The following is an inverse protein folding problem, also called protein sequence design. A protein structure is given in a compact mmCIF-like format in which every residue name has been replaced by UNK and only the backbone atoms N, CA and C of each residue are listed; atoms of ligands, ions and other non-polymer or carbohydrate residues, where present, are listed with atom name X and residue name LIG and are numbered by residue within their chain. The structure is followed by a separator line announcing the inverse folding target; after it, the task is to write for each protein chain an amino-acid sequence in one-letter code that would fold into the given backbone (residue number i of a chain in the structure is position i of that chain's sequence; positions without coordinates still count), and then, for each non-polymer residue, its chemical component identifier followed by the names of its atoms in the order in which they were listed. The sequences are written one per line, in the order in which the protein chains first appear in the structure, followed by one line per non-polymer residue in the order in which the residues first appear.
data_IF_540907293798
#
_entry.id   IF_540907293798
#
_cell.length_a   1.000
_cell.length_b   1.000
_cell.length_c   1.000
_cell.angle_alpha   90.00
_cell.angle_beta   90.00
_cell.angle_gamma   90.00
#
_symmetry.space_group_name_H-M   'P 1'
#
loop_
_entity.id
_entity.type
_entity.pdbx_description
1 polymer ?
#
# COMPACT_ATOMS: atom_id res chain seq x y z
N UNK A 1 -9.94 -18.08 -36.08
CA UNK A 1 -10.75 -18.57 -34.89
C UNK A 1 -9.62 -18.30 -33.59
N UNK A 2 -8.39 -17.77 -34.26
CA UNK A 2 -6.93 -17.64 -32.36
C UNK A 2 -7.18 -16.65 -32.52
N UNK A 3 -7.47 -15.65 -32.47
CA UNK A 3 -7.25 -13.93 -31.93
C UNK A 3 -8.25 -13.85 -30.88
N UNK A 4 -9.49 -14.47 -31.09
CA UNK A 4 -10.80 -13.90 -30.08
C UNK A 4 -10.05 -15.22 -28.49
N UNK A 5 -9.85 -16.52 -28.96
CA UNK A 5 -9.56 -17.68 -27.80
C UNK A 5 -8.27 -17.06 -27.08
N UNK A 6 -6.91 -15.97 -27.54
CA UNK A 6 -5.96 -15.35 -26.78
C UNK A 6 -6.68 -14.04 -25.85
N UNK A 7 -7.28 -13.45 -26.67
CA UNK A 7 -7.79 -12.24 -25.85
C UNK A 7 -8.54 -13.11 -24.77
N UNK A 8 -9.70 -13.58 -24.32
CA UNK A 8 -10.23 -14.31 -23.60
C UNK A 8 -8.92 -15.07 -22.63
N UNK A 9 -8.32 -15.92 -23.03
CA UNK A 9 -7.40 -16.24 -21.98
C UNK A 9 -6.69 -15.42 -21.20
N UNK A 10 -6.15 -14.72 -21.98
CA UNK A 10 -5.02 -13.31 -21.55
C UNK A 10 -6.21 -12.70 -20.50
N UNK A 11 -7.67 -12.70 -20.18
CA UNK A 11 -8.75 -11.97 -19.42
C UNK A 11 -8.98 -12.29 -18.49
N UNK A 12 -8.80 -14.04 -19.02
CA UNK A 12 -8.68 -15.01 -17.98
C UNK A 12 -7.97 -15.13 -16.81
N UNK A 13 -6.58 -15.38 -17.53
CA UNK A 13 -5.58 -15.32 -17.16
C UNK A 13 -5.29 -13.73 -16.23
N UNK A 14 -5.29 -12.93 -16.39
CA UNK A 14 -5.12 -11.40 -15.74
C UNK A 14 -6.30 -11.51 -14.18
N UNK A 15 -7.47 -12.24 -14.34
CA UNK A 15 -8.35 -12.22 -13.40
C UNK A 15 -7.61 -12.99 -12.29
N UNK A 16 -7.38 -14.03 -12.43
CA UNK A 16 -6.92 -15.14 -11.74
C UNK A 16 -5.25 -14.77 -11.16
N UNK A 17 -4.93 -13.74 -11.72
CA UNK A 17 -3.46 -13.20 -11.13
C UNK A 17 -3.63 -12.18 -10.10
N UNK A 18 -4.42 -11.16 -10.71
CA UNK A 18 -5.22 -10.46 -9.56
C UNK A 18 -6.35 -10.54 -8.81
N UNK A 19 -6.69 -11.79 -8.40
CA UNK A 19 -6.79 -12.09 -7.41
C UNK A 19 -6.17 -12.60 -6.63
N UNK A 20 -5.08 -13.29 -6.89
CA UNK A 20 -3.98 -14.01 -6.45
C UNK A 20 -2.96 -12.59 -5.70
N UNK A 21 -2.77 -11.91 -6.50
CA UNK A 21 -2.14 -10.46 -6.27
C UNK A 21 -2.51 -10.16 -5.05
N UNK A 22 -4.37 -9.75 -5.27
CA UNK A 22 -4.96 -9.17 -3.72
C UNK A 22 -4.92 -9.89 -2.26
N UNK A 23 -4.83 -11.34 -2.24
CA UNK A 23 -4.47 -12.28 -1.32
C UNK A 23 -3.41 -12.23 -0.95
N UNK A 24 -2.03 -11.86 -1.76
CA UNK A 24 -0.64 -11.68 -1.21
C UNK A 24 -0.58 -10.23 -0.59
N UNK A 25 -1.28 -9.41 -1.17
CA UNK A 25 -0.93 -7.79 -1.27
C UNK A 25 -1.28 -7.27 0.21
N UNK A 26 -0.28 -7.55 1.06
CA UNK A 26 -0.54 -6.98 2.94
C UNK A 26 -1.13 -5.20 2.57
N UNK A 27 -1.12 -4.88 1.79
CA UNK A 27 -1.48 -2.98 1.73
C UNK A 27 -2.68 -2.88 0.94
N UNK A 28 -2.97 -4.00 -0.03
CA UNK A 28 -4.54 -3.85 -0.54
C UNK A 28 -5.43 -3.24 -0.11
N UNK A 29 -6.01 -3.28 1.02
CA UNK A 29 -6.91 -2.48 1.78
C UNK A 29 -6.91 -1.13 2.16
N UNK A 30 -5.76 -0.61 1.68
CA UNK A 30 -5.62 0.86 1.06
C UNK A 30 -6.40 1.36 -0.33
N UNK A 31 -6.34 0.48 -1.00
CA UNK A 31 -6.92 0.77 -2.22
C UNK A 31 -8.99 1.39 -1.90
N UNK A 32 -8.93 0.79 -1.09
CA UNK A 32 -10.67 0.78 -0.48
C UNK A 32 -10.85 2.65 -0.50
N UNK A 33 -9.76 3.07 0.13
CA UNK A 33 -9.83 5.19 0.21
C UNK A 33 -9.62 5.67 -1.16
N UNK A 34 -9.77 5.03 -1.96
CA UNK A 34 -9.34 5.22 -3.31
C UNK A 34 -10.96 6.12 -4.00
N UNK A 35 -12.24 5.85 -3.55
CA UNK A 35 -13.27 6.54 -3.86
C UNK A 35 -13.19 8.00 -3.91
N UNK A 36 -12.53 8.97 -2.77
CA UNK A 36 -12.69 9.93 -2.77
C UNK A 36 -11.78 11.07 -3.58
N UNK A 37 -10.74 10.37 -4.79
CA UNK A 37 -10.04 10.84 -5.66
C UNK A 37 -10.35 11.28 -7.01
N UNK A 38 -10.65 12.97 -7.51
CA UNK A 38 -10.79 13.22 -9.01
C UNK A 38 -9.36 13.08 -9.82
N UNK A 39 -9.84 12.14 -11.05
CA UNK A 39 -8.69 12.35 -11.82
C UNK A 39 -8.87 13.44 -12.75
N UNK A 40 -7.56 14.76 -13.28
CA UNK A 40 -7.92 15.98 -13.38
C UNK A 40 -7.95 15.56 -14.92
N UNK A 41 -7.30 14.38 -15.21
CA UNK A 41 -6.07 14.12 -16.64
C UNK A 41 -4.46 14.17 -16.43
N UNK A 42 -3.98 13.49 -17.45
CA UNK A 42 -2.34 13.35 -17.45
C UNK A 42 -2.11 12.50 -16.16
N UNK A 43 -1.17 12.77 -14.85
CA UNK A 43 -1.03 12.10 -13.96
C UNK A 43 -1.07 13.11 -12.97
N UNK A 44 -1.94 13.66 -12.42
CA UNK A 44 -2.61 14.55 -11.85
C UNK A 44 -4.07 14.35 -10.96
N UNK A 45 -4.16 14.12 -9.54
CA UNK A 45 -5.61 13.70 -9.13
C UNK A 45 -5.85 14.84 -7.84
N UNK A 46 -6.88 15.31 -7.56
CA UNK A 46 -7.51 16.20 -6.72
C UNK A 46 -8.22 15.04 -5.58
N UNK A 47 -7.91 16.17 -4.59
CA UNK A 47 -8.50 15.26 -3.22
C UNK A 47 -9.44 16.49 -2.66
N UNK A 48 -10.45 16.39 -2.87
CA UNK A 48 -11.03 17.58 -1.67
C UNK A 48 -10.86 17.58 -0.06
N UNK A 49 -10.45 18.76 0.68
CA UNK A 49 -9.89 19.46 1.98
C UNK A 49 -10.88 20.12 2.30
N UNK A 50 -12.26 19.98 3.01
CA UNK A 50 -13.01 21.07 3.96
C UNK A 50 -12.04 21.51 4.97
N UNK A 51 -12.26 22.31 5.45
CA UNK A 51 -12.19 23.02 7.12
C UNK A 51 -13.53 23.57 7.72
N UNK A 52 -13.90 24.22 8.61
CA UNK A 52 -15.14 24.31 9.08
C UNK A 52 -14.61 25.10 10.34
N UNK A 53 -15.38 26.58 10.90
CA UNK A 53 -14.88 26.74 12.11
C UNK A 53 -15.32 26.14 13.41
N UNK A 54 -15.02 26.46 14.24
CA UNK A 54 -15.88 25.50 15.53
C UNK A 54 -16.99 26.67 16.12
N UNK A 55 -17.61 26.11 17.28
CA UNK A 55 -18.51 26.59 17.93
C UNK A 55 -18.24 28.29 18.56
N UNK A 56 -19.23 28.75 18.39
CA UNK A 56 -18.78 29.73 18.82
C UNK A 56 -20.26 30.11 19.76
N UNK A 57 -19.94 31.13 20.89
CA UNK A 57 -21.08 31.35 21.49
C UNK A 57 -22.25 32.06 21.38
N UNK A 58 -23.41 31.96 21.61
CA UNK A 58 -24.90 32.31 20.68
C UNK A 58 -24.83 33.64 21.52
N UNK A 59 -25.16 34.89 21.23
CA UNK A 59 -25.83 35.87 21.97
C UNK A 59 -26.80 36.15 21.95
N UNK A 60 -27.87 35.51 23.24
CA UNK A 60 -29.24 35.92 23.58
C UNK A 60 -29.69 37.04 23.67
N UNK A 61 -29.09 37.93 23.68
CA UNK A 61 -28.91 39.53 23.91
C UNK A 61 -29.09 40.54 22.40
N UNK A 62 -28.84 39.82 21.31
CA UNK A 62 -28.82 40.01 19.78
C UNK A 62 -30.09 39.76 19.19
N UNK A 63 -31.35 40.49 19.05
CA UNK A 63 -32.37 39.83 18.28
C UNK A 63 -32.51 39.68 16.82
N UNK A 64 -31.22 40.05 16.50
CA UNK A 64 -31.27 39.85 14.98
C UNK A 64 -29.93 38.53 14.62
N UNK A 65 -28.59 38.74 15.01
CA UNK A 65 -27.80 37.73 15.08
C UNK A 65 -27.09 37.18 16.14
N UNK A 66 -28.07 35.90 16.92
CA UNK A 66 -27.50 35.83 17.86
C UNK A 66 -26.36 34.39 17.49
N UNK A 67 -26.51 33.71 16.30
CA UNK A 67 -25.03 33.00 16.07
C UNK A 67 -24.19 34.04 14.96
N UNK A 68 -22.70 33.77 15.27
CA UNK A 68 -21.85 34.26 14.56
C UNK A 68 -21.48 33.33 13.96
N UNK A 69 -21.05 34.01 12.49
CA UNK A 69 -21.10 33.02 11.52
C UNK A 69 -19.44 32.71 11.35
N UNK A 70 -19.78 31.56 10.67
CA UNK A 70 -18.46 30.83 10.77
C UNK A 70 -18.28 30.90 9.28
N UNK A 71 -16.94 30.84 8.65
CA UNK A 71 -16.15 29.93 7.69
C UNK A 71 -16.40 28.63 7.52
N UNK A 72 -16.66 28.48 6.11
CA UNK A 72 -16.62 26.66 5.72
C UNK A 72 -15.30 27.01 4.27
N UNK A 73 -14.46 26.38 4.23
CA UNK A 73 -13.55 26.65 3.12
C UNK A 73 -13.66 25.53 2.37
N UNK A 74 -13.92 24.95 1.00
CA UNK A 74 -13.51 23.62 0.49
C UNK A 74 -12.30 23.85 -0.83
N UNK A 75 -11.07 23.46 -0.27
CA UNK A 75 -9.75 23.41 -1.57
C UNK A 75 -9.82 22.15 -1.65
N UNK A 76 -9.18 22.06 -3.13
CA UNK A 76 -8.98 20.95 -3.86
C UNK A 76 -7.20 21.01 -3.68
N UNK A 77 -6.38 19.85 -2.99
CA UNK A 77 -5.10 19.89 -3.21
C UNK A 77 -4.62 19.25 -4.11
N UNK A 78 -4.37 19.33 -5.05
CA UNK A 78 -3.35 18.65 -6.55
C UNK A 78 -2.31 17.73 -5.88
N UNK A 79 -1.91 16.12 -6.58
CA UNK A 79 -1.01 15.60 -5.86
C UNK A 79 -0.96 14.85 -7.59
N UNK A 80 0.47 14.61 -7.58
CA UNK A 80 0.95 13.76 -8.80
C UNK A 80 1.11 12.59 -8.86
N UNK A 81 0.72 11.87 -9.78
CA UNK A 81 1.41 10.50 -9.77
C UNK A 81 2.63 10.08 -10.46
N UNK A 82 3.75 9.30 -9.21
CA UNK A 82 4.72 9.40 -9.67
C UNK A 82 5.47 7.80 -10.11
N UNK A 83 4.88 6.90 -9.79
CA UNK A 83 5.23 5.57 -9.84
C UNK A 83 4.09 4.68 -11.13
N UNK A 84 5.62 4.82 -12.27
CA UNK A 84 5.21 4.32 -13.39
C UNK A 84 5.99 3.31 -14.00
N UNK A 85 5.40 1.99 -13.58
CA UNK A 85 6.71 0.74 -13.70
C UNK A 85 6.03 -0.42 -14.27
N UNK A 86 7.24 -0.80 -14.85
CA UNK A 86 6.58 -1.80 -16.03
C UNK A 86 7.71 -2.63 -16.35
N UNK A 87 7.84 -4.21 -17.08
CA UNK A 87 8.45 -4.82 -17.27
C UNK A 87 8.16 -5.80 -18.25
N UNK A 88 8.75 -6.22 -19.58
CA UNK A 88 8.32 -7.00 -20.91
C UNK A 88 9.59 -8.40 -20.42
N UNK A 89 8.70 -9.22 -20.67
CA UNK A 89 9.82 -10.73 -20.83
C UNK A 89 9.01 -11.40 -22.34
N UNK A 90 10.04 -11.96 -23.04
CA UNK A 90 10.13 -12.74 -24.03
C UNK A 90 10.68 -14.58 -23.71
N UNK A 91 10.00 -15.25 -24.30
CA UNK A 91 9.74 -16.43 -24.17
C UNK A 91 10.21 -17.05 -25.42
N UNK A 92 11.33 -17.63 -26.06
CA UNK A 92 11.47 -18.44 -27.66
C UNK A 92 10.15 -20.17 -27.32
N UNK A 93 9.44 -19.45 -28.30
CA UNK A 93 8.58 -20.78 -28.53
C UNK A 93 9.25 -22.10 -28.19
N UNK A 94 10.77 -22.58 -28.96
CA UNK A 94 11.55 -23.59 -28.62
C UNK A 94 11.62 -23.73 -27.25
N UNK A 95 11.86 -22.86 -26.34
CA UNK A 95 12.00 -23.07 -25.25
C UNK A 95 11.36 -23.69 -24.69
N UNK A 96 9.95 -23.08 -24.83
CA UNK A 96 8.50 -23.26 -24.26
C UNK A 96 8.38 -25.02 -24.24
N UNK A 97 8.45 -25.50 -25.38
CA UNK A 97 8.53 -26.86 -26.06
C UNK A 97 9.45 -27.96 -25.07
N UNK A 98 11.11 -27.42 -25.17
CA UNK A 98 11.94 -27.61 -24.94
C UNK A 98 11.78 -28.51 -23.19
N UNK A 99 11.04 -27.15 -22.38
CA UNK A 99 10.80 -27.26 -20.87
C UNK A 99 9.79 -27.99 -20.28
N UNK A 100 9.47 -28.76 -21.29
CA UNK A 100 8.05 -29.52 -21.39
C UNK A 100 6.71 -28.43 -21.06
N UNK A 101 6.97 -27.49 -21.24
CA UNK A 101 5.42 -25.67 -20.83
C UNK A 101 5.79 -26.04 -19.49
N UNK A 102 6.38 -26.00 -18.75
CA UNK A 102 7.17 -25.62 -16.82
C UNK A 102 6.98 -24.00 -17.69
N UNK A 103 8.20 -23.49 -18.34
CA UNK A 103 8.36 -22.14 -18.69
C UNK A 103 7.05 -21.59 -19.76
N UNK A 104 6.33 -21.25 -19.16
CA UNK A 104 4.81 -21.26 -19.56
C UNK A 104 4.15 -19.09 -19.24
N UNK A 105 3.38 -18.80 -20.34
CA UNK A 105 3.27 -17.41 -19.68
C UNK A 105 2.98 -17.04 -18.84
N UNK A 106 2.08 -18.02 -18.46
CA UNK A 106 1.56 -18.25 -17.56
C UNK A 106 2.21 -17.96 -16.08
N UNK A 107 3.04 -19.15 -15.95
CA UNK A 107 4.14 -19.41 -14.89
C UNK A 107 4.89 -18.08 -14.70
N UNK A 108 5.60 -17.81 -15.17
CA UNK A 108 6.48 -16.52 -15.48
C UNK A 108 5.32 -15.41 -15.13
N UNK A 109 4.29 -15.15 -15.43
CA UNK A 109 3.82 -13.76 -15.29
C UNK A 109 3.29 -13.85 -13.53
N UNK A 110 2.91 -15.26 -13.28
CA UNK A 110 2.57 -15.83 -11.78
C UNK A 110 3.52 -15.62 -10.65
N UNK A 111 4.70 -16.01 -11.15
CA UNK A 111 5.78 -15.46 -10.33
C UNK A 111 6.72 -14.52 -10.33
N UNK A 112 6.63 -13.49 -11.37
CA UNK A 112 6.66 -12.12 -11.42
C UNK A 112 5.65 -11.48 -10.87
N UNK A 113 4.63 -11.56 -10.45
CA UNK A 113 3.70 -10.85 -9.77
C UNK A 113 3.94 -11.30 -8.10
N UNK A 114 3.87 -12.25 -8.24
CA UNK A 114 4.07 -12.67 -6.80
C UNK A 114 5.12 -12.42 -6.06
N UNK A 115 6.29 -12.88 -6.70
CA UNK A 115 7.76 -12.22 -5.75
C UNK A 115 8.15 -10.88 -6.47
N UNK A 116 8.06 -10.31 -7.31
CA UNK A 116 8.31 -8.84 -7.68
C UNK A 116 7.35 -7.67 -7.77
N UNK A 117 6.64 -7.80 -8.60
CA UNK A 117 5.43 -7.03 -8.03
C UNK A 117 4.87 -6.79 -6.49
N UNK A 118 3.85 -7.48 -6.11
CA UNK A 118 3.97 -7.62 -4.98
C UNK A 118 4.69 -6.87 -3.94
N UNK A 119 6.22 -7.49 -3.94
CA UNK A 119 6.62 -6.77 -2.59
C UNK A 119 6.99 -5.27 -2.96
N UNK A 120 7.14 -5.44 -4.15
CA UNK A 120 7.79 -3.87 -4.36
C UNK A 120 6.63 -2.92 -4.15
N UNK A 121 5.41 -3.24 -4.09
CA UNK A 121 3.99 -2.18 -3.95
C UNK A 121 3.50 -2.41 -2.45
N UNK A 122 3.79 -2.94 -1.60
CA UNK A 122 3.91 -3.10 -0.05
C UNK A 122 4.94 -2.42 0.12
N UNK A 123 6.28 -2.48 -0.11
CA UNK A 123 7.06 -1.76 0.33
C UNK A 123 7.40 -0.20 0.05
N UNK A 124 6.72 -0.19 -1.19
CA UNK A 124 6.69 1.53 -1.89
C UNK A 124 5.52 2.29 -0.52
N UNK A 125 4.65 1.19 -0.65
CA UNK A 125 3.22 1.80 0.65
C UNK A 125 3.85 1.98 1.76
N UNK A 126 4.19 0.95 2.53
CA UNK A 126 4.62 1.47 3.66
C UNK A 126 6.33 2.01 4.14
N UNK A 127 7.22 2.46 3.21
CA UNK A 127 7.97 2.98 2.79
C UNK A 127 7.63 4.62 2.82
N UNK A 128 6.23 4.78 2.19
CA UNK A 128 5.70 6.34 2.10
C UNK A 128 5.14 6.76 3.03
N UNK A 129 4.43 5.89 4.05
CA UNK A 129 4.02 5.73 5.32
C UNK A 129 4.72 6.30 6.43
N UNK A 130 5.96 5.69 6.34
CA UNK A 130 7.02 6.04 7.20
C UNK A 130 7.80 7.03 7.13
N UNK A 131 8.01 7.62 5.62
CA UNK A 131 8.52 8.85 5.43
C UNK A 131 7.39 9.73 6.08
N UNK A 132 6.58 9.77 5.40
CA UNK A 132 5.30 10.84 6.04
C UNK A 132 5.18 10.86 7.77
N UNK A 133 5.21 9.91 8.17
CA UNK A 133 5.46 9.85 9.89
C UNK A 133 6.66 10.71 10.50
N UNK A 134 7.71 10.18 9.84
CA UNK A 134 8.81 11.05 10.11
C UNK A 134 8.94 12.44 9.32
N UNK A 135 8.09 12.99 8.34
CA UNK A 135 7.88 13.91 7.85
C UNK A 135 7.02 15.00 9.07
N UNK A 136 6.56 14.17 9.86
CA UNK A 136 6.13 15.29 11.08
C UNK A 136 6.82 16.10 11.41
N UNK A 137 6.48 17.52 12.27
CA UNK A 137 7.13 18.58 12.70
C UNK A 137 7.47 17.78 14.41
N UNK A 138 8.68 17.75 14.39
CA UNK A 138 9.34 17.34 15.54
C UNK A 138 9.10 15.88 15.90
N UNK A 139 9.01 15.06 14.82
CA UNK A 139 8.98 13.62 15.16
C UNK A 139 8.32 12.78 15.69
N UNK A 140 7.16 13.56 16.38
CA UNK A 140 6.18 13.07 17.46
C UNK A 140 5.48 12.12 17.78
N UNK A 141 5.47 11.17 16.24
CA UNK A 141 5.05 9.95 16.77
C UNK A 141 5.64 8.64 15.66
N UNK A 142 7.13 9.25 16.16
CA UNK A 142 8.02 8.05 16.10
C UNK A 142 9.12 7.78 16.86
N UNK A 143 9.79 6.78 17.19
CA UNK A 143 10.47 6.45 17.97
C UNK A 143 11.36 5.93 16.98
N UNK A 144 13.18 6.12 17.35
CA UNK A 144 14.01 5.47 16.74
C UNK A 144 15.27 4.51 17.66
N UNK A 145 16.09 3.84 17.24
CA UNK A 145 16.82 2.86 17.78
C UNK A 145 16.18 2.04 19.00
N UNK A 146 14.50 1.50 18.80
CA UNK A 146 14.18 0.84 19.78
C UNK A 146 13.99 -0.45 18.86
N UNK A 147 14.80 -1.84 19.46
CA UNK A 147 14.75 -3.03 19.19
C UNK A 147 13.36 -3.84 20.04
N UNK A 148 12.63 -4.72 19.34
CA UNK A 148 11.80 -5.10 20.15
C UNK A 148 12.02 -6.16 21.21
N UNK A 149 11.40 -6.31 22.37
CA UNK A 149 11.38 -6.83 23.66
C UNK A 149 10.26 -7.63 24.04
N UNK A 150 10.45 -8.86 24.48
CA UNK A 150 8.81 -9.22 25.03
C UNK A 150 8.31 -8.22 25.97
N UNK A 151 9.20 -7.78 27.14
CA UNK A 151 8.45 -6.74 28.23
C UNK A 151 8.41 -5.54 28.02
N UNK A 152 8.70 -5.00 26.34
CA UNK A 152 8.56 -3.74 26.38
C UNK A 152 7.65 -3.37 25.02
N UNK A 153 7.60 -4.32 24.02
CA UNK A 153 6.74 -4.32 22.51
C UNK A 153 5.44 -4.01 23.20
N UNK A 154 4.42 -4.60 23.41
CA UNK A 154 2.89 -4.28 23.90
C UNK A 154 3.00 -2.90 24.57
N UNK A 155 3.74 -2.40 25.33
CA UNK A 155 3.78 -1.17 25.78
C UNK A 155 3.85 0.08 24.86
N UNK A 156 4.51 0.03 24.17
CA UNK A 156 5.23 0.62 22.59
C UNK A 156 4.12 0.61 21.86
N UNK A 157 3.38 -0.40 21.53
CA UNK A 157 2.20 -0.61 20.57
C UNK A 157 1.01 0.12 21.39
N UNK A 158 0.63 -0.05 22.49
CA UNK A 158 -0.06 0.41 23.34
C UNK A 158 0.27 2.05 22.81
N UNK A 159 1.24 2.40 23.75
CA UNK A 159 1.36 4.10 23.52
C UNK A 159 1.09 4.72 22.29
N UNK A 160 2.22 3.77 21.02
CA UNK A 160 1.13 4.75 19.36
C UNK A 160 -0.24 4.66 19.55
N UNK A 161 -0.58 3.30 19.45
CA UNK A 161 -2.49 3.71 20.08
C UNK A 161 -3.11 4.55 20.31
N UNK A 162 -2.21 5.20 21.71
CA UNK A 162 -2.83 6.33 22.44
C UNK A 162 -2.91 7.47 21.50
N UNK A 163 -1.59 7.51 21.21
CA UNK A 163 -1.19 8.78 20.40
C UNK A 163 -2.05 9.17 19.17
N UNK A 164 -2.73 8.35 19.23
CA UNK A 164 -3.63 8.27 17.30
C UNK A 164 -4.72 8.28 17.98
N UNK A 165 -5.07 7.63 19.56
CA UNK A 165 -6.60 8.09 20.14
C UNK A 165 -6.46 9.56 20.59
N UNK A 166 -5.80 10.23 21.26
CA UNK A 166 -5.76 11.37 21.60
C UNK A 166 -5.77 12.59 20.90
N UNK A 167 -4.98 12.37 19.93
CA UNK A 167 -5.40 12.65 18.25
C UNK A 167 -6.78 13.11 17.64
N UNK A 168 -7.82 12.48 18.29
CA UNK A 168 -9.16 12.16 17.80
C UNK A 168 -9.87 11.39 17.18
N UNK A 169 -8.68 10.20 17.06
CA UNK A 169 -9.71 9.62 15.68
C UNK A 169 -9.30 8.24 16.58
N UNK A 170 -11.44 8.01 16.45
CA UNK A 170 -11.65 6.80 17.32
C UNK A 170 -11.85 5.64 15.67
N UNK A 171 -11.68 5.68 14.80
CA UNK A 171 -12.11 4.52 13.93
C UNK A 171 -10.94 3.69 14.06
N UNK A 172 -11.57 2.87 12.77
CA UNK A 172 -10.40 1.16 12.72
C UNK A 172 -9.20 1.85 12.61
N UNK A 173 -8.03 0.86 13.26
CA UNK A 173 -6.42 0.83 13.29
C UNK A 173 -6.00 -0.36 13.03
N UNK A 174 -5.17 -0.28 11.90
CA UNK A 174 -4.43 -1.41 11.14
C UNK A 174 -2.94 -1.07 11.81
N UNK A 175 -2.06 -2.06 12.38
CA UNK A 175 -0.99 -2.31 12.46
C UNK A 175 -0.13 -3.46 11.29
N UNK A 176 0.82 -2.59 11.00
CA UNK A 176 2.09 -3.49 9.98
C UNK A 176 2.78 -3.29 10.38
N UNK A 177 3.20 -4.68 11.39
CA UNK A 177 4.47 -5.60 12.29
C UNK A 177 5.20 -6.32 11.82
N UNK A 178 6.57 -6.60 11.46
CA UNK A 178 7.77 -7.20 10.96
C UNK A 178 7.62 -8.40 12.20
N UNK A 179 7.84 -9.43 11.20
CA UNK A 179 7.98 -10.78 12.08
C UNK A 179 8.80 -10.81 13.42
N UNK A 180 9.70 -10.40 13.49
CA UNK A 180 10.25 -10.10 15.40
C UNK A 180 9.43 -9.30 16.07
N UNK A 181 8.62 -8.11 16.13
CA UNK A 181 7.86 -7.33 16.52
C UNK A 181 6.88 -8.42 17.10
N UNK A 182 6.30 -9.15 16.34
CA UNK A 182 5.06 -10.34 16.35
C UNK A 182 5.46 -10.99 17.34
N UNK A 183 6.33 -11.86 16.97
CA UNK A 183 7.19 -12.46 17.96
C UNK A 183 7.54 -12.04 19.61
N UNK A 184 7.78 -11.33 19.48
CA UNK A 184 8.48 -10.92 20.39
C UNK A 184 6.47 -10.44 21.54
N UNK A 185 5.98 -10.09 20.74
CA UNK A 185 4.17 -9.60 21.40
C UNK A 185 3.73 -11.12 21.61
N UNK A 186 3.85 -11.63 20.62
CA UNK A 186 3.31 -12.97 21.31
C UNK A 186 3.50 -13.80 22.06
N UNK A 187 4.90 -13.96 22.49
CA UNK A 187 5.76 -14.06 23.90
C UNK A 187 5.27 -13.43 25.24
N UNK A 188 5.19 -11.60 24.56
CA UNK A 188 4.14 -10.97 26.13
C UNK A 188 3.26 -11.42 26.08
N UNK A 189 2.17 -11.53 24.99
CA UNK A 189 1.00 -11.94 25.77
C UNK A 189 0.49 -13.46 25.88
N UNK A 190 1.49 -14.31 26.00
CA UNK A 190 1.72 -15.83 26.49
C UNK A 190 0.44 -16.54 25.21
N UNK A 191 0.58 -16.15 24.28
CA UNK A 191 -0.06 -16.42 22.66
C UNK A 191 -1.60 -16.30 22.96
N UNK A 192 -1.92 -15.39 24.23
CA UNK A 192 -3.62 -14.95 24.08
C UNK A 192 -4.55 -13.99 23.58
N UNK A 193 -3.23 -13.36 22.06
CA UNK A 193 -3.94 -12.30 21.25
C UNK A 193 -5.30 -12.99 20.83
N UNK A 194 -5.91 -11.93 20.85
CA UNK A 194 -7.55 -12.03 20.34
C UNK A 194 -7.31 -11.94 18.62
N UNK A 195 -8.45 -12.20 18.74
CA UNK A 195 -8.21 -12.30 16.85
C UNK A 195 -9.40 -11.29 16.55
N UNK A 196 -9.52 -10.60 15.22
CA UNK A 196 -10.69 -9.83 14.64
C UNK A 196 -10.52 -10.17 13.15
N UNK A 197 -11.60 -10.12 12.39
CA UNK A 197 -12.15 -10.22 11.23
C UNK A 197 -11.67 -9.06 10.71
N UNK A 198 -10.44 -9.36 9.60
CA UNK A 198 -9.96 -8.28 9.09
C UNK A 198 -10.48 -8.38 7.43
N UNK A 199 -11.37 -7.30 6.85
CA UNK A 199 -11.74 -7.83 5.28
C UNK A 199 -10.72 -6.62 4.39
N UNK A 200 -10.17 -7.15 3.47
CA UNK A 200 -9.29 -6.47 2.33
C UNK A 200 -9.96 -7.38 1.07
N UNK A 201 -10.14 -6.29 -0.12
CA UNK A 201 -10.80 -6.72 -1.31
C UNK A 201 -12.15 -7.55 -1.20
N UNK A 202 -12.93 -7.96 -0.02
CA UNK A 202 -13.80 -8.62 -0.35
C UNK A 202 -14.09 -9.79 0.23
N UNK A 203 -12.26 -10.02 0.71
CA UNK A 203 -11.68 -11.37 1.77
C UNK A 203 -11.53 -10.94 2.89
N UNK A 204 -12.18 -11.89 3.81
CA UNK A 204 -12.51 -11.40 5.28
C UNK A 204 -11.59 -12.44 5.97
N UNK A 205 -10.12 -12.15 6.28
CA UNK A 205 -9.76 -13.60 7.29
C UNK A 205 -9.54 -12.91 8.80
N UNK A 206 -9.06 -13.53 9.56
CA UNK A 206 -9.14 -13.53 11.01
C UNK A 206 -7.61 -13.42 10.99
N UNK A 207 -6.92 -12.29 11.49
CA UNK A 207 -5.91 -11.68 12.35
C UNK A 207 -6.01 -11.38 13.27
N UNK A 208 -4.57 -11.64 13.95
CA UNK A 208 -3.81 -11.09 15.27
C UNK A 208 -4.67 -9.85 15.43
N UNK A 209 -5.09 -9.64 17.43
CA UNK A 209 -5.06 -7.97 17.03
C UNK A 209 -4.56 -7.74 18.40
N UNK A 210 -4.33 -6.40 18.83
CA UNK A 210 -4.52 -5.70 20.30
C UNK A 210 -5.30 -4.54 20.36
N UNK A 211 -6.15 -4.69 20.98
CA UNK A 211 -7.15 -3.50 21.68
C UNK A 211 -8.02 -3.53 20.47
N UNK A 212 -8.22 -4.27 19.89
CA UNK A 212 -9.42 -4.60 18.50
C UNK A 212 -8.49 -3.75 17.53
N UNK A 213 -7.46 -3.52 17.58
CA UNK A 213 -6.47 -3.06 16.42
C UNK A 213 -5.95 -4.21 15.90
N UNK A 214 -5.93 -4.60 14.53
CA UNK A 214 -6.30 -5.36 13.72
C UNK A 214 -4.39 -5.61 13.24
N UNK A 215 -3.55 -6.85 13.56
CA UNK A 215 -2.10 -7.21 12.96
C UNK A 215 -1.94 -7.31 11.85
N UNK A 216 -0.85 -7.30 10.82
CA UNK A 216 -0.93 -7.19 9.31
C UNK A 216 0.57 -7.79 9.69
N UNK A 217 1.26 -9.26 9.64
CA UNK A 217 2.37 -9.52 9.64
C UNK A 217 2.88 -9.60 8.38
N UNK A 218 3.92 -8.44 8.51
CA UNK A 218 4.59 -8.28 7.35
C UNK A 218 5.94 -8.24 7.30
N UNK A 219 6.50 -9.36 5.83
CA UNK A 219 8.42 -9.18 5.80
C UNK A 219 9.38 -8.36 5.93
N UNK A 220 10.25 -8.16 7.16
CA UNK A 220 10.97 -6.98 7.42
C UNK A 220 11.57 -6.28 6.00
N UNK A 221 11.70 -7.01 5.09
CA UNK A 221 12.54 -6.86 4.33
C UNK A 221 11.31 -5.59 2.79
N UNK A 222 10.16 -5.53 3.46
CA UNK A 222 9.17 -4.67 2.85
C UNK A 222 8.79 -3.20 3.98
N UNK A 223 9.60 -3.86 5.31
CA UNK A 223 9.50 -2.68 6.16
C UNK A 223 10.54 -1.46 6.27
N UNK A 224 11.01 -0.59 5.67
CA UNK A 224 11.94 0.35 5.54
C UNK A 224 11.47 1.39 5.47
N UNK A 225 12.38 2.39 6.28
CA UNK A 225 11.64 3.94 6.25
C UNK A 225 11.95 5.11 4.53
N UNK A 226 12.98 4.43 4.20
CA UNK A 226 12.83 4.47 2.53
C UNK A 226 13.23 3.45 2.20
N UNK A 227 12.88 3.46 0.27
CA UNK A 227 13.24 2.55 -0.46
C UNK A 227 13.54 3.23 -1.69
N UNK A 228 14.51 2.93 -2.32
CA UNK A 228 15.03 3.16 -3.63
C UNK A 228 14.57 1.67 -5.02
N UNK A 229 14.09 2.64 -6.05
CA UNK A 229 13.35 1.82 -7.24
C UNK A 229 14.41 2.24 -8.11
N UNK A 230 14.60 0.20 -8.68
CA UNK A 230 15.59 0.49 -9.56
C UNK A 230 15.03 0.60 -10.84
N UNK A 231 15.99 1.29 -11.43
CA UNK A 231 15.15 1.89 -13.10
C UNK A 231 14.93 0.49 -13.79
N UNK A 232 16.05 0.01 -13.72
CA UNK A 232 16.16 -1.24 -14.84
C UNK A 232 17.01 -1.31 -15.97
N UNK A 233 17.53 0.10 -15.75
CA UNK A 233 18.52 0.42 -17.02
C UNK A 233 19.92 0.64 -16.57
N UNK A 234 20.16 1.50 -15.78
CA UNK A 234 21.58 1.48 -14.95
C UNK A 234 22.25 0.24 -14.47
N UNK A 235 23.57 0.47 -14.67
CA UNK A 235 24.22 -0.93 -14.71
C UNK A 235 24.14 -1.66 -13.56
N UNK A 236 23.92 -1.19 -12.32
CA UNK A 236 24.01 -1.69 -11.05
C UNK A 236 22.40 -1.82 -10.93
N UNK A 237 21.59 -1.78 -11.87
CA UNK A 237 19.55 -1.38 -11.44
C UNK A 237 19.45 -2.85 -12.71
N UNK A 238 20.00 -3.19 -13.50
CA UNK A 238 19.41 -3.67 -14.08
C UNK A 238 18.23 -4.69 -14.20
N UNK A 239 18.20 -5.80 -13.11
CA UNK A 239 17.48 -6.19 -12.36
C UNK A 239 15.93 -5.84 -12.09
N UNK A 240 15.76 -4.34 -11.86
CA UNK A 240 14.81 -3.83 -11.51
C UNK A 240 14.28 -3.68 -10.47
N UNK A 241 13.37 -3.67 -9.30
CA UNK A 241 12.46 -4.19 -8.58
C UNK A 241 13.10 -2.87 -7.24
N UNK A 242 13.10 -3.42 -5.80
CA UNK A 242 13.48 -2.17 -5.09
C UNK A 242 14.61 -2.52 -3.93
N UNK A 243 15.44 -1.60 -3.56
CA UNK A 243 16.52 -1.67 -2.53
C UNK A 243 15.66 -1.20 -1.21
N UNK A 244 16.59 -0.89 0.00
CA UNK A 244 16.43 -0.06 1.05
C UNK A 244 17.35 0.87 0.39
N UNK A 245 17.28 2.15 0.72
CA UNK A 245 17.75 3.23 0.75
C UNK A 245 19.39 3.12 1.50
N UNK A 246 19.84 4.14 1.14
CA UNK A 246 21.54 3.94 1.99
C UNK A 246 21.35 4.62 3.12
N UNK A 247 20.36 5.55 3.73
CA UNK A 247 20.02 5.99 4.77
C UNK A 247 18.87 5.48 5.50
N UNK A 248 18.01 4.91 4.61
CA UNK A 248 16.63 4.56 5.16
C UNK A 248 17.08 3.14 6.69
N UNK A 249 16.18 3.15 7.57
CA UNK A 249 15.90 2.59 9.21
C UNK A 249 14.96 1.38 8.34
N UNK A 250 15.30 -0.05 9.28
CA UNK A 250 14.23 -0.54 9.36
C UNK A 250 12.81 -0.41 10.40
N UNK A 251 11.90 -0.85 9.86
CA UNK A 251 11.36 -0.01 10.55
C UNK A 251 10.27 -1.88 11.17
N UNK A 252 10.35 -1.28 12.46
CA UNK A 252 9.67 -2.86 13.93
C UNK A 252 8.32 -2.50 12.80
N UNK A 253 6.79 -1.53 13.57
CA UNK A 253 5.76 -1.49 12.87
C UNK A 253 5.41 0.06 12.52
N UNK A 254 4.15 0.28 11.95
CA UNK A 254 3.25 1.20 11.90
C UNK A 254 1.87 1.01 12.21
N UNK A 255 1.65 2.12 12.84
CA UNK A 255 0.29 2.34 13.15
C UNK A 255 -0.75 3.22 12.27
N UNK A 256 -1.79 2.35 11.61
CA UNK A 256 -2.29 3.47 10.53
C UNK A 256 -3.50 3.40 10.91
N UNK A 257 -4.37 4.26 11.01
CA UNK A 257 -5.61 4.83 10.93
C UNK A 257 -6.28 3.82 9.41
N UNK A 258 -7.13 3.40 9.75
CA UNK A 258 -7.87 2.46 7.95
C UNK A 258 -8.41 3.56 6.64
N UNK A 259 -8.54 4.69 7.29
CA UNK A 259 -9.34 5.74 6.47
C UNK A 259 -7.96 6.86 5.58
N UNK A 260 -7.21 6.75 6.64
CA UNK A 260 -5.69 7.48 6.41
C UNK A 260 -5.08 7.77 4.57
N UNK A 261 -4.11 6.53 4.46
CA UNK A 261 -3.60 6.23 3.19
C UNK A 261 -4.74 6.06 2.38
N UNK A 262 -4.42 6.90 1.33
CA UNK A 262 -5.58 7.02 0.00
C UNK A 262 -4.00 6.38 -0.98
N UNK A 263 -4.60 4.69 -0.93
CA UNK A 263 -3.50 4.36 -1.93
C UNK A 263 -4.48 3.92 -3.94
N UNK A 264 -3.70 4.58 -4.90
CA UNK A 264 -4.30 4.73 -6.25
C UNK A 264 -3.57 4.23 -6.89
N UNK A 265 -4.84 3.40 -8.24
CA UNK A 265 -4.63 2.58 -9.01
C UNK A 265 -4.51 3.02 -10.41
N UNK A 266 -4.27 3.69 -10.99
CA UNK A 266 -4.75 4.58 -12.56
C UNK A 266 -4.69 2.96 -13.96
N UNK A 267 -3.87 2.14 -13.64
CA UNK A 267 -3.59 1.57 -14.39
C UNK A 267 -3.01 0.12 -14.00
N UNK A 268 -3.31 -1.17 -13.97
CA UNK A 268 -2.72 -2.66 -13.70
C UNK A 268 -2.97 -3.12 -14.89
N UNK A 269 -2.11 -3.27 -15.71
CA UNK A 269 -2.11 -4.33 -16.88
C UNK A 269 -1.20 -4.85 -17.49
N UNK A 270 -1.72 -6.32 -17.77
CA UNK A 270 -0.66 -7.65 -18.33
C UNK A 270 -1.36 -7.67 -19.32
N UNK A 271 -0.75 -7.57 -20.79
CA UNK A 271 -0.85 -8.37 -22.16
C UNK A 271 0.09 -9.48 -22.71
N UNK A 272 -0.47 -10.17 -23.18
CA UNK A 272 0.16 -11.70 -23.37
C UNK A 272 0.04 -11.71 -24.93
N UNK A 273 0.86 -11.78 -25.99
CA UNK A 273 1.22 -11.72 -27.35
C UNK A 273 1.80 -12.99 -27.85
N UNK A 274 0.89 -14.26 -28.52
CA UNK A 274 1.25 -15.65 -28.78
C UNK A 274 2.27 -15.18 -29.68
N UNK A 275 3.28 -16.69 -30.45
CA UNK A 275 4.22 -16.03 -31.35
C UNK A 275 3.70 -16.16 -32.85
N UNK A 276 2.22 -16.05 -32.87
CA UNK A 276 1.83 -15.78 -34.14
C UNK A 276 1.70 -14.69 -34.56
N UNK A 277 1.20 -13.66 -33.48
CA UNK A 277 0.59 -12.16 -33.35
C UNK A 277 1.96 -11.60 -33.13
N UNK A 278 3.04 -11.90 -32.45
CA UNK A 278 4.88 -11.15 -32.25
C UNK A 278 5.40 -11.07 -33.72
N UNK A 279 5.31 -10.00 -34.54
CA UNK A 279 5.86 -9.77 -35.43
C UNK A 279 7.64 -9.59 -35.48
N UNK A 280 8.26 -9.64 -34.20
CA UNK A 280 9.84 -9.47 -33.94
C UNK A 280 10.53 -10.69 -33.82
N UNK A 281 9.75 -11.88 -33.53
CA UNK A 281 10.03 -13.18 -32.93
C UNK A 281 8.99 -14.18 -32.89
N UNK A 282 9.54 -15.27 -33.46
CA UNK A 282 8.56 -16.74 -32.93
C UNK A 282 8.81 -16.75 -31.64
N UNK A 283 8.16 -16.01 -30.56
CA UNK A 283 8.52 -16.09 -29.16
C UNK A 283 7.12 -15.51 -28.67
N UNK A 284 6.63 -15.61 -27.68
CA UNK A 284 5.71 -15.40 -26.70
C UNK A 284 6.70 -14.34 -25.91
N UNK A 285 5.66 -13.11 -26.00
CA UNK A 285 5.77 -11.53 -24.85
C UNK A 285 4.39 -11.51 -24.28
N UNK A 286 5.28 -10.98 -23.38
CA UNK A 286 4.31 -10.66 -21.96
C UNK A 286 4.99 -9.40 -21.42
N UNK A 287 3.99 -8.27 -21.65
CA UNK A 287 4.39 -6.87 -20.56
C UNK A 287 3.42 -7.00 -19.51
N UNK A 288 3.74 -5.99 -18.26
CA UNK A 288 3.33 -5.53 -17.58
C UNK A 288 3.31 -4.39 -16.87
N UNK A 289 2.17 -3.31 -16.55
CA UNK A 289 2.68 -2.35 -16.55
C UNK A 289 1.73 -1.70 -15.77
N UNK A 290 2.07 -0.97 -14.38
CA UNK A 290 1.39 -0.33 -13.28
C UNK A 290 1.55 0.69 -13.02
N UNK A 291 0.82 1.52 -12.78
CA UNK A 291 0.50 3.17 -12.51
C UNK A 291 -0.41 3.33 -10.81
N UNK A 292 0.71 3.52 -10.45
CA UNK A 292 -0.09 3.65 -8.84
C UNK A 292 0.72 4.99 -7.56
N UNK A 293 0.16 4.96 -6.64
CA UNK A 293 0.52 5.90 -5.98
C UNK A 293 -0.05 5.78 -4.30
N UNK A 294 0.49 6.84 -3.70
CA UNK A 294 -0.38 6.34 -2.29
C UNK A 294 -0.01 7.70 -1.39
N UNK A 295 -1.16 8.73 -1.09
CA UNK A 295 -0.96 9.79 -0.13
C UNK A 295 -1.39 9.47 0.87
N UNK A 296 -1.13 10.85 1.63
CA UNK A 296 -1.69 11.10 2.95
C UNK A 296 -2.12 12.59 3.30
N UNK A 297 -3.39 12.75 3.59
CA UNK A 297 -3.38 14.31 3.63
C UNK A 297 -3.40 14.96 5.02
N UNK A 298 -2.98 16.21 4.63
CA UNK A 298 -1.46 16.62 5.27
C UNK A 298 -2.40 17.01 6.85
N UNK A 299 -3.80 16.74 6.79
CA UNK A 299 -4.39 17.05 8.11
C UNK A 299 -4.38 16.02 8.57
N UNK A 300 -4.03 14.74 8.72
CA UNK A 300 -4.10 13.74 8.64
C UNK A 300 -2.34 12.81 8.70
N UNK A 301 -1.84 13.45 8.81
CA UNK A 301 0.03 12.96 8.87
C UNK A 301 0.40 12.63 10.52
N UNK A 302 -0.17 13.40 11.25
CA UNK A 302 -0.31 13.19 13.20
C UNK A 302 -1.17 11.75 13.23
N UNK A 303 -1.63 10.89 12.77
CA UNK A 303 -2.32 10.11 13.02
C UNK A 303 -1.56 8.57 12.63
N UNK A 304 -0.49 8.59 12.12
CA UNK A 304 0.38 7.88 11.83
C UNK A 304 1.51 7.50 12.97
N UNK A 305 1.54 6.43 13.56
CA UNK A 305 2.87 5.70 13.68
C UNK A 305 3.93 4.86 14.01
#
# INVERSE_FOLDING_TARGET
MTAINTLAYAQILQQALDQKAIHTLLTGWMDSNAGQVKYVGGNEVKIPQMSVDGLADYNRSDAGAGYVQGAVTLSYKTYTMSQDRGRKFQLDAMDVDETNFVATATNVMNVFQTEKVVPEVDAYRLSKLATTAIGVANDTNVEYGYTPAKDTVLTKIKAGIKVIRENGYQGELVIHANYDTVTELELAMAGKLAAVTFSQGGVNTQVPAVDGCAIIKTPANRMYSAITLNDGTTSTQTAGGYAKAAKALDVNFIIVPREVPIAVTKQDKMRIFDPDTNQNANAWVMDYRRYHELWVLDNKKLSIC
#
